data_IF_267560698145
#
_entry.id   IF_267560698145
#
_cell.length_a   1.000
_cell.length_b   1.000
_cell.length_c   1.000
_cell.angle_alpha   90.00
_cell.angle_beta   90.00
_cell.angle_gamma   90.00
#
_symmetry.space_group_name_H-M   'P 1'
#
loop_
_entity.id
_entity.type
_entity.pdbx_description
1 polymer ?
#
# COMPACT_ATOMS: atom_id res chain seq x y z
N UNK A 1 15.68 0.86 -22.24
CA UNK A 1 14.98 0.46 -21.12
C UNK A 1 15.81 -0.23 -20.20
N UNK A 2 15.98 0.00 -19.14
CA UNK A 2 16.59 -0.01 -17.91
C UNK A 2 15.76 -0.97 -16.88
N UNK A 3 15.87 -2.27 -16.21
CA UNK A 3 15.35 -2.81 -15.61
C UNK A 3 16.21 -2.93 -14.15
N UNK A 4 15.64 -1.60 -13.34
CA UNK A 4 16.33 -2.11 -11.57
C UNK A 4 15.19 -3.09 -10.70
N UNK A 5 16.03 -4.26 -10.81
CA UNK A 5 15.47 -5.03 -9.35
C UNK A 5 16.41 -4.53 -8.09
N UNK A 6 14.92 -4.23 -7.23
CA UNK A 6 15.23 -3.61 -6.20
C UNK A 6 14.62 -4.97 -4.71
N UNK A 7 15.50 -5.36 -3.80
CA UNK A 7 14.97 -5.74 -2.43
C UNK A 7 15.78 -5.16 -1.41
N UNK A 8 14.68 -5.21 -0.69
CA UNK A 8 14.97 -4.73 1.48
C UNK A 8 14.25 -5.78 2.23
N UNK A 9 14.64 -5.85 2.87
CA UNK A 9 14.12 -6.43 4.14
C UNK A 9 14.18 -6.42 5.63
N UNK A 10 13.73 -6.16 6.13
CA UNK A 10 13.68 -5.40 7.72
C UNK A 10 12.75 -6.23 8.61
N UNK A 11 12.86 -6.20 9.79
CA UNK A 11 12.50 -6.86 10.97
C UNK A 11 11.30 -6.48 10.97
N UNK A 12 10.13 -6.98 11.33
CA UNK A 12 8.47 -6.68 11.62
C UNK A 12 8.56 -6.52 13.36
N UNK A 13 8.78 -7.57 13.72
CA UNK A 13 9.18 -7.55 15.40
C UNK A 13 10.04 -7.13 15.73
N UNK A 14 10.54 -6.06 16.69
CA UNK A 14 11.48 -5.61 17.82
C UNK A 14 11.62 -6.23 18.89
N UNK A 15 12.68 -5.70 19.40
CA UNK A 15 12.70 -6.42 21.17
C UNK A 15 12.06 -5.20 21.92
N UNK A 16 11.63 -4.54 21.44
CA UNK A 16 11.07 -3.55 22.69
C UNK A 16 9.79 -3.89 23.15
N UNK A 17 9.91 -3.96 24.65
CA UNK A 17 8.70 -4.48 24.90
C UNK A 17 7.25 -3.77 24.86
N UNK A 18 7.25 -2.24 24.61
CA UNK A 18 5.89 -1.45 24.37
C UNK A 18 5.62 -1.62 22.94
N UNK A 19 6.51 -2.19 22.39
CA UNK A 19 5.87 -2.49 20.65
C UNK A 19 5.21 -3.96 20.79
N UNK A 20 3.80 -3.90 20.24
CA UNK A 20 3.34 -5.14 19.57
C UNK A 20 3.48 -5.79 19.02
N UNK A 21 3.70 -7.22 19.49
CA UNK A 21 4.27 -8.65 18.71
C UNK A 21 2.89 -9.03 17.74
N UNK A 22 3.42 -8.62 16.39
CA UNK A 22 2.64 -9.14 15.36
C UNK A 22 2.95 -10.75 14.21
N UNK A 23 1.84 -11.45 14.76
CA UNK A 23 2.11 -12.45 13.84
C UNK A 23 1.84 -12.15 12.19
N UNK A 24 2.47 -13.72 11.87
CA UNK A 24 1.93 -13.62 9.95
C UNK A 24 0.90 -12.99 9.55
N UNK A 25 -0.04 -13.71 9.86
CA UNK A 25 -1.52 -12.93 9.81
C UNK A 25 -1.97 -11.62 9.91
N UNK A 26 -1.79 -11.57 10.75
CA UNK A 26 -1.94 -9.70 10.98
C UNK A 26 -1.14 -9.36 9.94
N UNK A 27 0.03 -9.69 9.63
CA UNK A 27 0.88 -8.60 9.05
C UNK A 27 0.39 -8.62 7.59
N UNK A 28 -0.10 -9.73 6.92
CA UNK A 28 -0.38 -9.97 5.19
C UNK A 28 -1.99 -9.40 5.39
N UNK A 29 -3.12 -8.95 7.11
CA UNK A 29 -4.05 -8.33 7.08
C UNK A 29 -3.66 -6.34 6.82
N UNK A 30 -2.42 -6.30 7.47
CA UNK A 30 -1.89 -4.80 7.11
C UNK A 30 -1.35 -4.63 5.83
N UNK A 31 -1.09 -5.68 4.78
CA UNK A 31 -0.75 -5.62 3.82
C UNK A 31 -2.11 -5.17 2.86
N UNK A 32 -3.37 -5.86 2.76
CA UNK A 32 -4.21 -5.79 2.36
C UNK A 32 -4.75 -4.96 2.81
N UNK A 33 -4.86 -4.44 4.44
CA UNK A 33 -5.54 -2.90 4.05
C UNK A 33 -4.58 -1.71 3.31
N UNK A 34 -3.15 -1.58 3.76
CA UNK A 34 -2.17 -0.77 2.88
C UNK A 34 -2.47 -0.97 1.02
N UNK A 35 -3.00 -2.22 1.10
CA UNK A 35 -3.63 -2.03 -0.31
C UNK A 35 -4.43 -1.24 -0.86
N UNK A 36 -5.54 -1.22 0.28
CA UNK A 36 -7.08 -0.68 -0.04
C UNK A 36 -7.49 0.31 0.51
N UNK A 37 -6.38 1.13 1.62
CA UNK A 37 -6.42 2.37 2.05
C UNK A 37 -4.95 2.59 2.20
N UNK A 38 -4.41 3.24 1.27
CA UNK A 38 -3.06 3.43 1.17
C UNK A 38 -2.84 4.58 2.08
N UNK A 39 -3.60 5.85 2.21
CA UNK A 39 -2.95 7.11 2.72
C UNK A 39 -3.27 6.73 4.56
N UNK A 40 -3.79 5.38 4.69
CA UNK A 40 -3.73 5.30 6.24
C UNK A 40 -2.49 4.91 6.36
N UNK A 41 -1.22 4.86 5.55
CA UNK A 41 0.24 4.39 5.59
C UNK A 41 1.47 4.82 4.45
N UNK A 42 0.78 5.32 4.12
CA UNK A 42 1.60 6.62 2.81
C UNK A 42 1.04 7.68 2.88
N UNK A 43 1.86 8.47 3.59
CA UNK A 43 1.53 10.21 3.62
C UNK A 43 1.14 11.04 2.36
N UNK A 44 2.11 10.19 1.67
CA UNK A 44 2.15 11.49 0.41
C UNK A 44 0.40 10.73 -0.55
N UNK A 45 0.08 9.75 -0.12
CA UNK A 45 -1.69 9.87 -0.45
C UNK A 45 -2.54 10.31 0.42
N UNK A 46 -3.61 11.08 -0.04
CA UNK A 46 -4.13 11.97 0.65
C UNK A 46 -6.29 11.59 0.09
N UNK A 47 -6.43 10.54 -0.66
CA UNK A 47 -7.24 9.65 -1.09
C UNK A 47 -7.28 8.48 -2.08
N UNK A 48 -8.32 7.27 -2.10
CA UNK A 48 -8.18 6.15 -2.03
C UNK A 48 -9.53 5.67 -2.11
N UNK A 49 -10.08 5.28 -3.16
CA UNK A 49 -11.34 4.09 -3.74
C UNK A 49 -10.95 2.93 -4.36
N UNK A 50 -11.75 1.53 -4.19
CA UNK A 50 -11.50 0.34 -5.23
C UNK A 50 -13.17 0.58 -5.92
N UNK A 51 -12.62 0.41 -6.56
CA UNK A 51 -13.55 0.83 -8.05
C UNK A 51 -14.40 -0.54 -8.65
N UNK A 52 -13.48 -1.50 -7.90
CA UNK A 52 -14.04 -3.25 -8.32
C UNK A 52 -13.61 -4.18 -7.61
N UNK A 53 -14.18 -5.27 -7.07
CA UNK A 53 -14.03 -6.19 -6.43
C UNK A 53 -13.86 -7.47 -7.03
N UNK A 54 -13.22 -8.69 -7.07
CA UNK A 54 -13.39 -9.72 -8.11
C UNK A 54 -12.68 -10.57 -7.17
N UNK A 55 -13.26 -12.18 -7.36
CA UNK A 55 -12.40 -13.45 -6.75
C UNK A 55 -12.22 -13.25 -4.78
N UNK A 56 -13.79 -13.14 -4.79
CA UNK A 56 -14.19 -12.90 -3.01
C UNK A 56 -13.03 -11.97 -2.25
N UNK A 57 -12.86 -11.03 -3.09
CA UNK A 57 -11.88 -10.02 -2.68
C UNK A 57 -10.24 -10.02 -3.11
N UNK A 58 -9.76 -11.10 -3.42
CA UNK A 58 -8.59 -11.51 -3.60
C UNK A 58 -7.98 -10.67 -4.55
N UNK A 59 -8.85 -10.11 -5.53
CA UNK A 59 -8.59 -9.20 -6.69
C UNK A 59 -9.41 -7.95 -6.71
N UNK A 60 -8.76 -6.73 -6.37
CA UNK A 60 -9.35 -5.60 -6.52
C UNK A 60 -8.85 -4.34 -7.49
N UNK A 61 -9.16 -3.78 -7.95
CA UNK A 61 -9.31 -2.45 -8.36
C UNK A 61 -9.71 -1.01 -8.15
N UNK A 62 -8.32 -0.25 -7.74
CA UNK A 62 -8.23 1.34 -7.34
C UNK A 62 -7.96 2.33 -7.72
N UNK A 63 -8.49 3.20 -7.39
CA UNK A 63 -8.06 4.76 -7.74
C UNK A 63 -7.35 5.27 -6.64
N UNK A 64 -6.31 5.60 -6.64
CA UNK A 64 -5.42 6.24 -5.30
C UNK A 64 -5.17 7.77 -6.46
N UNK A 65 -5.44 8.66 -5.38
CA UNK A 65 -4.61 9.78 -5.82
C UNK A 65 -3.37 10.49 -4.60
N UNK A 66 -1.99 10.97 -5.31
CA UNK A 66 -1.34 11.50 -4.66
C UNK A 66 -1.93 13.28 -4.54
N UNK A 67 -1.15 13.05 -3.08
CA UNK A 67 -1.43 14.72 -2.78
C UNK A 67 -0.55 15.78 -3.42
N UNK A 68 -1.11 16.53 -4.14
CA UNK A 68 -0.89 17.85 -5.03
C UNK A 68 0.65 18.89 -4.73
N UNK A 69 0.88 19.09 -3.01
CA UNK A 69 1.79 19.64 -2.30
C UNK A 69 3.03 17.94 -2.51
N UNK A 70 3.30 17.13 -2.56
CA UNK A 70 4.33 16.79 -3.13
C UNK A 70 4.98 17.22 -5.04
N UNK A 71 5.47 18.21 -4.87
CA UNK A 71 6.24 18.83 -6.11
C UNK A 71 7.35 18.23 -6.23
N UNK A 72 8.57 16.95 -5.53
CA UNK A 72 8.93 16.95 -6.44
C UNK A 72 8.74 15.50 -6.89
N UNK A 73 7.82 15.04 -6.62
CA UNK A 73 6.72 13.68 -7.67
C UNK A 73 6.17 13.70 -8.62
N UNK A 74 6.51 13.04 -9.87
CA UNK A 74 5.77 13.48 -11.19
C UNK A 74 3.94 13.06 -11.01
N UNK A 75 3.66 12.18 -9.99
CA UNK A 75 2.66 11.70 -9.27
C UNK A 75 1.68 12.77 -8.73
N UNK A 76 2.05 13.62 -8.55
CA UNK A 76 1.89 14.71 -7.70
C UNK A 76 0.02 15.35 -8.30
N UNK A 77 -0.75 15.08 -7.60
CA UNK A 77 -2.00 15.39 -8.09
C UNK A 77 -2.98 14.65 -8.78
N UNK A 78 -2.41 13.42 -9.35
CA UNK A 78 -2.43 12.66 -10.34
C UNK A 78 -3.38 11.21 -9.53
N UNK A 79 -5.02 11.26 -10.52
CA UNK A 79 -5.39 10.09 -10.16
C UNK A 79 -4.76 8.82 -10.78
N UNK A 80 -4.08 7.58 -10.53
CA UNK A 80 -3.95 6.27 -10.70
C UNK A 80 -4.84 5.24 -10.50
N UNK A 81 -4.81 4.60 -11.75
CA UNK A 81 -5.73 3.53 -11.57
C UNK A 81 -4.57 2.12 -11.34
N UNK A 82 -5.08 1.35 -10.08
CA UNK A 82 -4.06 0.02 -9.73
C UNK A 82 -4.61 -1.38 -9.85
N UNK A 83 -4.19 -2.18 -10.32
CA UNK A 83 -4.72 -3.58 -9.91
C UNK A 83 -3.90 -4.04 -9.07
N UNK A 84 -4.52 -4.78 -7.46
CA UNK A 84 -3.79 -5.04 -6.29
C UNK A 84 -4.74 -6.97 -6.45
N UNK A 85 -3.56 -7.88 -6.34
CA UNK A 85 -3.97 -9.33 -6.05
C UNK A 85 -3.22 -9.92 -5.39
N UNK A 86 -4.23 -9.98 -4.41
CA UNK A 86 -3.64 -10.99 -2.87
C UNK A 86 -3.84 -12.55 -3.15
N UNK A 87 -2.72 -13.68 -2.28
CA UNK A 87 -2.23 -14.53 -3.07
C UNK A 87 -2.59 -15.34 -1.37
#
# INVERSE_FOLDING_TARGET
>A
MIVLNVAYSEPVNCSDPLTPILTQEQIWKGLEMKARRPQDFIPSFDDSRVVEERDDGSYIVREAHVASDLHESPMAGRWTREECRFH
#
